data_IF_311813920862
#
_entry.id   IF_311813920862
#
_cell.length_a   1.000
_cell.length_b   1.000
_cell.length_c   1.000
_cell.angle_alpha   90.00
_cell.angle_beta   90.00
_cell.angle_gamma   90.00
#
_symmetry.space_group_name_H-M   'P 1'
#
loop_
_entity.id
_entity.type
_entity.pdbx_description
1 polymer ?
#
# COMPACT_ATOMS: atom_id res chain seq x y z
N UNK A 1 25.25 16.89 -37.70
CA UNK A 1 25.35 15.83 -37.03
C UNK A 1 25.93 16.03 -35.35
N UNK A 2 24.25 16.18 -35.15
CA UNK A 2 24.07 16.69 -33.45
C UNK A 2 23.33 15.02 -33.02
N UNK A 3 23.82 14.37 -32.93
CA UNK A 3 23.02 13.38 -32.08
C UNK A 3 22.47 13.68 -30.52
N UNK A 4 21.69 13.58 -29.98
CA UNK A 4 21.04 13.96 -29.06
C UNK A 4 20.36 12.69 -28.24
N UNK A 5 21.38 12.06 -27.40
CA UNK A 5 20.49 11.57 -25.56
C UNK A 5 19.34 10.73 -26.17
N UNK A 6 19.90 9.03 -25.45
CA UNK A 6 19.32 8.09 -25.21
C UNK A 6 18.34 8.64 -24.08
N UNK A 7 16.74 7.88 -24.28
CA UNK A 7 15.69 8.43 -23.14
C UNK A 7 16.09 7.37 -22.38
N UNK A 8 16.46 7.72 -21.06
CA UNK A 8 16.71 7.10 -19.74
C UNK A 8 14.71 6.39 -19.30
N UNK A 9 15.35 5.22 -19.67
CA UNK A 9 13.69 3.96 -18.70
C UNK A 9 13.97 4.39 -17.70
N UNK A 10 13.30 5.06 -16.89
CA UNK A 10 12.05 5.68 -15.94
C UNK A 10 11.78 4.57 -15.46
N UNK A 11 12.05 3.71 -14.56
CA UNK A 11 10.97 2.40 -14.05
C UNK A 11 9.63 3.53 -13.20
N UNK A 12 8.75 3.42 -13.84
CA UNK A 12 7.52 4.08 -13.32
C UNK A 12 7.35 3.47 -11.68
N UNK A 13 7.70 4.23 -11.23
CA UNK A 13 7.70 3.90 -9.72
C UNK A 13 5.91 4.13 -9.97
N UNK A 14 5.21 3.15 -9.70
CA UNK A 14 3.57 3.31 -9.64
C UNK A 14 3.49 3.62 -7.97
N UNK A 15 1.86 4.55 -7.71
CA UNK A 15 1.94 4.79 -6.84
C UNK A 15 1.27 3.88 -5.94
N UNK A 16 2.13 3.33 -4.40
CA UNK A 16 1.69 2.64 -3.67
C UNK A 16 0.65 2.55 -3.55
N UNK A 17 -0.35 3.54 -3.24
CA UNK A 17 -1.51 3.35 -2.86
C UNK A 17 -2.56 2.58 -4.24
N UNK A 18 -2.30 3.15 -5.40
CA UNK A 18 -2.72 2.30 -6.36
C UNK A 18 -2.57 0.64 -6.57
N UNK A 19 -1.51 0.66 -5.99
CA UNK A 19 -0.73 -0.87 -6.22
C UNK A 19 -1.18 -1.64 -4.44
N UNK A 20 -1.76 -0.88 -3.87
CA UNK A 20 -2.71 -1.68 -2.93
C UNK A 20 -4.06 -1.80 -2.98
N UNK A 21 -4.80 -0.63 -3.47
CA UNK A 21 -5.60 -1.27 -4.05
C UNK A 21 -6.19 -2.05 -5.10
N UNK A 22 -5.12 -1.98 -6.09
CA UNK A 22 -5.26 -3.60 -6.90
C UNK A 22 -4.98 -4.99 -5.88
N UNK A 23 -4.06 -4.32 -4.84
CA UNK A 23 -4.14 -5.88 -4.50
C UNK A 23 -5.27 -6.00 -3.96
N UNK A 24 -5.98 -5.28 -2.82
CA UNK A 24 -6.80 -5.41 -1.80
C UNK A 24 -8.62 -5.64 -2.68
N UNK A 25 -8.68 -5.09 -3.94
CA UNK A 25 -9.51 -5.65 -5.08
C UNK A 25 -10.92 -5.36 -3.78
N UNK A 26 -11.96 -5.76 -4.02
CA UNK A 26 -13.58 -5.66 -3.18
C UNK A 26 -13.52 -6.31 -1.43
N UNK A 27 -11.96 -6.98 -1.59
CA UNK A 27 -11.98 -7.30 -0.20
C UNK A 27 -11.25 -6.69 0.55
N UNK A 28 -11.48 -5.16 0.96
CA UNK A 28 -10.65 -4.18 1.49
C UNK A 28 -10.96 -2.35 0.83
N UNK A 29 -11.21 -2.06 1.91
CA UNK A 29 -10.87 -0.65 1.57
C UNK A 29 -9.57 0.28 1.82
N UNK A 30 -9.07 1.32 0.74
CA UNK A 30 -7.92 1.83 1.12
C UNK A 30 -8.07 3.23 1.40
N UNK A 31 -7.28 4.06 2.44
CA UNK A 31 -7.42 5.05 2.32
C UNK A 31 -6.14 5.50 2.79
N UNK A 32 -5.82 6.92 2.82
CA UNK A 32 -4.58 7.59 3.18
C UNK A 32 -4.70 8.24 4.15
N UNK A 33 -3.85 7.78 5.35
CA UNK A 33 -4.07 8.51 6.78
C UNK A 33 -2.76 8.36 6.93
N UNK A 34 -2.36 9.96 7.81
CA UNK A 34 -1.04 9.88 8.74
C UNK A 34 0.23 9.83 7.70
N UNK A 35 0.15 10.20 6.58
CA UNK A 35 1.28 10.03 5.45
C UNK A 35 1.03 8.53 5.29
N UNK A 36 0.25 7.39 5.79
CA UNK A 36 0.53 5.90 5.01
C UNK A 36 -0.84 5.46 4.68
N UNK A 37 -0.93 4.67 5.45
CA UNK A 37 -2.43 3.95 4.69
C UNK A 37 -3.18 3.56 5.43
N UNK A 38 -4.70 3.83 6.11
CA UNK A 38 -5.61 3.05 6.93
C UNK A 38 -6.29 1.87 5.55
N UNK A 39 -6.17 0.67 5.67
CA UNK A 39 -6.82 -0.18 5.09
C UNK A 39 -8.03 -1.19 6.26
N UNK A 40 -9.21 -0.83 5.48
CA UNK A 40 -10.47 -1.66 6.33
C UNK A 40 -10.65 -2.99 5.36
N UNK A 41 -10.41 -3.78 6.05
CA UNK A 41 -10.75 -5.72 5.79
C UNK A 41 -12.12 -5.72 6.05
N UNK A 42 -12.88 -5.92 5.01
CA UNK A 42 -14.43 -6.13 4.57
C UNK A 42 -14.45 -7.82 4.43
N UNK A 43 -13.65 -8.69 4.22
CA UNK A 43 -13.86 -9.93 3.78
C UNK A 43 -12.26 -10.97 4.10
N UNK A 44 -12.16 -10.80 5.76
CA UNK A 44 -10.95 -11.93 6.09
C UNK A 44 -10.38 -13.07 5.64
N UNK A 45 -11.43 -13.83 5.12
CA UNK A 45 -11.15 -14.89 4.44
C UNK A 45 -10.65 -14.68 3.14
N UNK A 46 -10.83 -13.98 2.74
CA UNK A 46 -10.57 -13.69 1.45
C UNK A 46 -9.52 -12.75 0.81
N UNK A 47 -9.02 -11.85 1.98
CA UNK A 47 -8.28 -10.41 2.37
C UNK A 47 -6.47 -11.43 1.85
N UNK A 48 -5.80 -10.55 0.80
CA UNK A 48 -5.17 -10.98 1.13
C UNK A 48 -4.05 -10.61 1.32
N UNK A 49 -3.40 -10.87 2.70
CA UNK A 49 -2.51 -10.58 3.72
C UNK A 49 -1.20 -10.40 3.82
N UNK A 50 -1.00 -11.55 2.73
CA UNK A 50 0.67 -11.51 3.17
C UNK A 50 0.76 -10.55 1.72
N UNK A 51 0.40 -10.07 0.63
CA UNK A 51 0.81 -9.54 -0.36
C UNK A 51 0.62 -8.02 0.05
N UNK A 52 -0.50 -7.66 1.21
CA UNK A 52 -0.50 -6.10 1.28
C UNK A 52 0.23 -5.79 2.60
N UNK A 53 0.69 -6.73 4.07
CA UNK A 53 2.14 -6.65 4.54
C UNK A 53 3.33 -6.52 3.71
N UNK A 54 3.38 -7.33 3.12
CA UNK A 54 4.92 -7.40 1.93
C UNK A 54 4.90 -6.37 1.26
N UNK A 55 4.28 -5.19 0.87
CA UNK A 55 4.16 -4.33 0.05
C UNK A 55 4.00 -3.14 1.22
N UNK A 56 3.65 -2.92 2.17
CA UNK A 56 3.75 -1.99 3.57
C UNK A 56 4.77 -2.11 4.05
N UNK A 57 5.51 -3.09 4.18
CA UNK A 57 6.94 -3.40 4.74
C UNK A 57 8.14 -3.17 3.92
N UNK A 58 7.77 -3.04 2.56
CA UNK A 58 8.98 -2.89 1.58
C UNK A 58 8.70 -1.03 1.38
N UNK A 59 7.25 -0.40 1.23
CA UNK A 59 7.66 0.97 1.61
C UNK A 59 8.53 1.21 3.07
N UNK A 60 8.44 0.76 3.74
CA UNK A 60 9.57 0.87 5.07
C UNK A 60 8.00 1.76 6.09
N UNK A 61 7.37 0.64 6.05
CA UNK A 61 6.24 1.55 7.08
C UNK A 61 6.26 0.55 8.17
N UNK A 62 5.83 1.02 9.19
CA UNK A 62 5.54 0.38 10.38
C UNK A 62 3.63 -0.08 10.82
N UNK A 63 3.29 -1.34 10.74
CA UNK A 63 1.96 -1.44 10.72
C UNK A 63 1.43 -2.04 11.94
N UNK A 64 0.63 -1.36 11.81
CA UNK A 64 -0.90 -1.99 13.06
C UNK A 64 -1.78 -2.74 12.69
N UNK A 65 -2.15 -3.51 13.58
CA UNK A 65 -3.92 -4.13 13.57
C UNK A 65 -4.19 -3.46 14.82
N UNK A 66 -5.63 -3.07 14.45
CA UNK A 66 -6.30 -2.68 15.17
C UNK A 66 -7.99 -3.13 15.00
N UNK A 67 -9.13 -3.01 16.42
CA UNK A 67 -10.50 -3.25 15.68
C UNK A 67 -10.92 -2.39 16.07
N UNK A 68 -12.20 -1.60 15.44
CA UNK A 68 -13.13 -0.24 14.92
C UNK A 68 -14.34 -0.92 14.69
N UNK A 69 -15.10 -1.09 16.35
CA UNK A 69 -15.64 -1.63 16.30
C UNK A 69 -16.22 -2.79 15.79
N UNK A 70 -16.64 -3.35 14.95
CA UNK A 70 -16.12 -5.20 14.48
C UNK A 70 -15.30 -4.94 13.15
N UNK A 71 -14.87 -4.31 12.77
CA UNK A 71 -14.15 -3.94 11.25
C UNK A 71 -12.72 -4.19 11.58
N UNK A 72 -12.00 -5.31 11.33
CA UNK A 72 -10.70 -5.22 11.79
C UNK A 72 -9.76 -4.02 10.51
N UNK A 73 -9.12 -3.45 11.25
CA UNK A 73 -8.44 -2.00 10.52
C UNK A 73 -6.73 -2.68 10.48
N UNK A 74 -6.48 -2.48 8.85
CA UNK A 74 -4.79 -2.26 9.31
C UNK A 74 -4.44 -0.92 8.92
N UNK A 75 -3.22 -0.05 9.92
CA UNK A 75 -3.01 1.05 9.62
C UNK A 75 -1.47 1.08 9.48
N UNK A 76 -0.84 1.65 8.59
CA UNK A 76 0.56 1.83 8.39
C UNK A 76 1.10 3.15 8.09
N UNK A 77 2.14 3.40 8.52
CA UNK A 77 3.17 4.69 8.72
C UNK A 77 4.47 4.84 8.18
N UNK A 78 4.91 5.61 7.47
CA UNK A 78 6.46 5.83 7.65
C UNK A 78 7.10 5.50 9.04
N UNK A 79 8.26 4.62 9.02
CA UNK A 79 9.18 4.90 10.05
C UNK A 79 9.78 6.64 10.23
N UNK A 80 9.35 6.48 11.54
CA UNK A 80 10.29 8.32 11.70
C UNK A 80 11.36 7.61 12.48
N UNK A 81 12.83 7.65 11.82
CA UNK A 81 13.98 7.83 12.52
C UNK A 81 13.93 8.53 13.58
#
# INVERSE_FOLDING_TARGET
MSNKKGKSDGEKCADPRVILEDIVEDHGNVMEEYGGYRIEVLNHMKFPWADVFRLLLRLGHEVWVDMNGEKLIIVSKPKTD
#
